data_IF_284839994382
#
_entry.id   IF_284839994382
#
_cell.length_a   1.000
_cell.length_b   1.000
_cell.length_c   1.000
_cell.angle_alpha   90.00
_cell.angle_beta   90.00
_cell.angle_gamma   90.00
#
_symmetry.space_group_name_H-M   'P 1'
#
loop_
_entity.id
_entity.type
_entity.pdbx_description
1 polymer ?
#
# COMPACT_ATOMS: atom_id res chain seq x y z
N UNK A 1 48.72 -2.82 -35.31
CA UNK A 1 47.74 -4.78 -35.48
C UNK A 1 48.49 -5.66 -34.98
N UNK A 2 47.46 -5.71 -33.71
CA UNK A 2 46.24 -6.32 -33.53
C UNK A 2 45.92 -6.53 -32.13
N UNK A 3 44.73 -5.80 -31.68
CA UNK A 3 44.35 -6.37 -30.89
C UNK A 3 44.26 -8.19 -30.41
N UNK A 4 43.69 -9.14 -29.24
CA UNK A 4 42.70 -8.97 -28.55
C UNK A 4 42.93 -10.26 -27.33
N UNK A 5 42.33 -10.15 -26.04
CA UNK A 5 42.18 -10.98 -25.21
C UNK A 5 42.96 -11.51 -24.39
N UNK A 6 42.81 -11.61 -22.98
CA UNK A 6 41.53 -12.67 -21.92
C UNK A 6 41.23 -12.04 -20.61
N UNK A 7 40.27 -11.58 -19.79
CA UNK A 7 39.89 -11.34 -18.82
C UNK A 7 40.07 -12.52 -17.34
N UNK A 8 40.38 -12.51 -16.69
CA UNK A 8 39.44 -12.55 -15.54
C UNK A 8 39.09 -11.59 -14.48
N UNK A 9 37.70 -10.93 -13.50
CA UNK A 9 37.75 -10.90 -12.62
C UNK A 9 38.86 -10.22 -11.56
N UNK A 10 38.59 -8.96 -10.45
CA UNK A 10 38.09 -9.24 -8.71
C UNK A 10 36.65 -9.29 -8.53
N UNK A 11 36.68 -10.45 -8.20
CA UNK A 11 35.24 -10.75 -7.22
C UNK A 11 35.87 -9.76 -5.77
N UNK A 12 35.32 -8.53 -6.18
CA UNK A 12 35.70 -7.98 -4.51
C UNK A 12 34.44 -7.98 -4.10
N UNK A 13 33.67 -8.98 -3.07
CA UNK A 13 32.17 -8.77 -2.59
C UNK A 13 32.41 -7.56 -1.81
N UNK A 14 31.60 -6.95 -2.04
CA UNK A 14 31.06 -5.67 -1.16
C UNK A 14 30.50 -6.31 0.17
N UNK A 15 30.93 -5.87 0.88
CA UNK A 15 30.90 -5.92 2.23
C UNK A 15 29.44 -5.50 3.18
N UNK A 16 28.57 -6.53 3.09
CA UNK A 16 26.92 -5.77 3.79
C UNK A 16 27.59 -5.19 4.64
N UNK A 17 27.24 -3.49 4.79
CA UNK A 17 27.65 -2.66 5.99
C UNK A 17 26.43 -3.20 7.00
N UNK A 18 27.08 -3.50 8.18
CA UNK A 18 26.72 -3.77 8.85
C UNK A 18 25.64 -3.23 9.90
N UNK A 19 25.67 -1.59 9.63
CA UNK A 19 25.14 -0.76 10.17
C UNK A 19 23.47 0.20 9.81
N UNK A 20 23.19 -0.98 8.26
CA UNK A 20 21.81 -0.32 8.77
C UNK A 20 20.32 -0.36 9.18
N UNK A 21 20.62 -0.11 10.66
CA UNK A 21 19.52 0.30 11.67
C UNK A 21 18.80 1.69 11.03
N UNK A 22 18.09 1.27 9.93
CA UNK A 22 16.83 2.27 10.01
C UNK A 22 16.30 1.61 11.10
N UNK A 23 16.15 3.02 11.79
CA UNK A 23 15.19 2.87 13.27
C UNK A 23 13.84 2.88 12.37
N UNK A 24 13.09 2.15 12.01
CA UNK A 24 11.63 2.28 11.40
C UNK A 24 11.11 2.89 12.30
N UNK A 25 10.96 4.49 11.78
CA UNK A 25 10.06 5.55 12.39
C UNK A 25 8.74 4.79 12.83
N UNK A 26 8.23 4.65 13.83
CA UNK A 26 7.00 4.75 13.70
C UNK A 26 6.11 5.30 13.48
N UNK A 27 6.05 5.72 12.36
CA UNK A 27 4.81 7.00 12.09
C UNK A 27 3.58 6.02 12.69
N UNK A 28 3.19 6.79 13.18
CA UNK A 28 1.57 6.88 14.05
C UNK A 28 0.97 6.76 12.71
N UNK A 29 0.25 5.60 12.43
CA UNK A 29 -0.45 5.63 11.70
C UNK A 29 -2.20 7.05 11.52
N UNK A 30 -1.76 8.03 11.41
CA UNK A 30 -2.08 9.34 11.30
C UNK A 30 -3.05 9.88 10.22
N UNK A 31 -4.25 8.77 10.56
CA UNK A 31 -5.16 9.01 9.07
C UNK A 31 -5.94 10.38 9.55
N UNK A 32 -5.39 11.22 10.06
CA UNK A 32 -5.98 12.72 9.74
C UNK A 32 -5.90 13.74 8.29
N UNK A 33 -5.55 12.84 7.36
CA UNK A 33 -5.68 12.97 5.89
C UNK A 33 -6.30 11.77 5.17
N UNK A 34 -7.18 11.16 5.84
CA UNK A 34 -8.14 10.15 5.46
C UNK A 34 -9.22 10.48 5.34
N UNK A 35 -9.57 10.29 4.09
CA UNK A 35 -10.87 10.65 3.35
C UNK A 35 -12.00 9.61 4.27
N UNK A 36 -11.09 8.24 5.21
CA UNK A 36 -12.41 7.38 5.77
C UNK A 36 -11.77 7.12 7.13
N UNK A 37 -13.00 7.22 8.27
CA UNK A 37 -12.43 7.30 10.03
C UNK A 37 -12.00 5.74 9.64
N UNK A 38 -12.17 4.92 9.40
CA UNK A 38 -12.29 3.79 9.76
C UNK A 38 -10.87 2.55 8.90
N UNK A 39 -10.20 1.86 9.43
CA UNK A 39 -8.98 1.00 8.27
C UNK A 39 -9.93 0.21 7.82
N UNK A 40 -9.57 0.06 6.14
CA UNK A 40 -10.18 -0.96 5.67
C UNK A 40 -8.89 -1.24 4.45
N UNK A 41 -8.97 -2.14 3.75
CA UNK A 41 -8.14 -2.68 2.99
C UNK A 41 -9.05 -2.77 1.34
N UNK A 42 -8.24 -2.93 0.08
CA UNK A 42 -8.19 -3.31 -0.86
C UNK A 42 -9.37 -2.20 -1.58
N UNK A 43 -9.23 -1.04 -1.73
CA UNK A 43 -10.33 -0.03 -2.29
C UNK A 43 -10.33 -0.85 -3.47
N UNK A 44 -11.63 -0.34 -3.91
CA UNK A 44 -12.19 -0.60 -4.99
C UNK A 44 -13.42 0.86 -5.47
N UNK A 45 -13.18 1.13 -6.58
CA UNK A 45 -14.38 1.89 -7.78
C UNK A 45 -15.36 1.61 -9.03
N UNK A 46 -16.43 1.89 -8.43
CA UNK A 46 -17.03 1.32 -10.13
C UNK A 46 -16.10 1.80 -11.13
N UNK A 47 -16.04 1.15 -12.41
CA UNK A 47 -15.51 1.56 -13.10
C UNK A 47 -15.71 2.23 -14.23
N UNK A 48 -17.12 3.25 -14.15
CA UNK A 48 -17.62 3.95 -14.94
C UNK A 48 -17.26 5.23 -14.15
N UNK A 49 -16.38 5.46 -13.19
CA UNK A 49 -15.94 6.39 -12.44
C UNK A 49 -14.78 6.46 -12.60
N UNK A 50 -13.91 5.92 -13.22
CA UNK A 50 -12.39 5.72 -13.76
C UNK A 50 -12.46 6.97 -14.48
N UNK A 51 -10.93 8.09 -13.42
CA UNK A 51 -10.87 9.12 -14.11
C UNK A 51 -11.48 9.83 -13.65
N UNK A 52 -12.59 9.94 -13.05
CA UNK A 52 -13.73 10.87 -13.00
C UNK A 52 -14.04 10.93 -11.30
N UNK A 53 -14.41 12.05 -10.97
CA UNK A 53 -15.24 11.79 -9.39
C UNK A 53 -16.28 10.87 -9.18
N UNK A 54 -16.15 10.11 -8.06
CA UNK A 54 -16.68 8.68 -7.82
C UNK A 54 -17.65 9.06 -6.52
N UNK A 55 -18.45 8.57 -6.27
CA UNK A 55 -19.57 9.05 -5.16
C UNK A 55 -19.04 7.88 -4.12
N UNK A 56 -18.70 6.60 -4.48
CA UNK A 56 -18.89 5.17 -3.29
C UNK A 56 -17.08 5.11 -3.37
N UNK A 57 -16.59 4.12 -3.01
CA UNK A 57 -15.47 3.11 -2.43
C UNK A 57 -15.89 2.24 -1.93
N UNK A 58 -15.92 0.86 -2.61
CA UNK A 58 -15.51 -0.47 -1.99
C UNK A 58 -14.30 -0.84 -1.33
N UNK A 59 -14.98 -1.81 -0.48
CA UNK A 59 -13.53 -2.01 0.81
C UNK A 59 -13.56 -3.36 1.56
N UNK A 60 -12.61 -4.07 2.00
CA UNK A 60 -12.93 -4.56 2.95
C UNK A 60 -12.40 -4.58 4.33
N UNK A 61 -13.07 -4.98 5.14
CA UNK A 61 -12.85 -4.31 6.50
C UNK A 61 -13.16 -5.90 7.46
N UNK A 62 -11.63 -5.78 8.50
CA UNK A 62 -12.02 -7.41 9.47
C UNK A 62 -11.98 -6.79 10.54
N UNK A 63 -13.09 -7.58 10.96
CA UNK A 63 -14.13 -6.95 12.41
C UNK A 63 -13.24 -8.14 13.95
N UNK A 64 -12.55 -7.38 14.72
CA UNK A 64 -12.56 -8.00 15.30
C UNK A 64 -13.59 -8.81 16.12
N UNK A 65 -13.24 -10.29 16.18
CA UNK A 65 -13.76 -11.39 16.59
C UNK A 65 -14.89 -12.46 15.52
N UNK A 66 -14.66 -11.62 14.05
CA UNK A 66 -15.44 -12.31 12.97
C UNK A 66 -14.35 -13.21 12.28
N UNK A 67 -14.20 -14.52 11.99
CA UNK A 67 -12.99 -15.39 10.90
C UNK A 67 -13.18 -14.60 9.63
N UNK A 68 -14.26 -14.15 8.96
CA UNK A 68 -13.79 -13.27 7.88
C UNK A 68 -14.47 -11.85 7.81
N UNK A 69 -13.59 -11.51 6.55
CA UNK A 69 -13.27 -10.07 6.27
C UNK A 69 -14.90 -9.55 5.98
N UNK A 70 -15.71 -8.67 6.09
CA UNK A 70 -16.86 -7.75 5.53
C UNK A 70 -16.56 -7.01 4.41
N UNK A 71 -17.27 -7.46 3.60
CA UNK A 71 -17.00 -6.08 2.38
C UNK A 71 -18.10 -4.85 3.34
N UNK A 72 -17.64 -3.73 2.73
CA UNK A 72 -17.96 -2.52 2.94
C UNK A 72 -18.52 -1.58 2.13
N UNK A 73 -19.41 -0.57 1.75
CA UNK A 73 -19.32 0.48 0.96
C UNK A 73 -19.70 1.84 1.65
N UNK A 74 -18.62 2.89 1.28
CA UNK A 74 -18.74 4.24 2.05
C UNK A 74 -18.80 5.13 1.04
N UNK A 75 -19.58 6.25 1.78
CA UNK A 75 -19.97 7.50 0.62
C UNK A 75 -18.76 8.53 1.40
N UNK A 76 -18.39 9.21 -0.28
CA UNK A 76 -16.95 9.88 -0.06
C UNK A 76 -17.36 11.33 0.36
N UNK A 77 -18.49 11.59 0.34
CA UNK A 77 -19.29 12.75 0.60
C UNK A 77 -19.12 13.30 2.20
N UNK A 78 -20.21 12.19 2.41
CA UNK A 78 -20.36 12.23 4.38
C UNK A 78 -19.55 11.65 4.93
N UNK A 79 -18.64 10.47 4.17
CA UNK A 79 -17.48 9.57 4.86
C UNK A 79 -18.08 8.72 5.76
N UNK A 80 -19.32 8.16 5.58
CA UNK A 80 -19.68 7.06 6.15
C UNK A 80 -19.97 5.85 5.43
N UNK A 81 -19.95 4.41 6.34
CA UNK A 81 -20.26 3.54 5.95
C UNK A 81 -22.02 3.31 5.29
N UNK A 82 -22.03 3.24 4.42
CA UNK A 82 -23.55 2.93 3.92
C UNK A 82 -23.76 1.55 3.52
N UNK A 83 -25.41 0.91 3.59
CA UNK A 83 -25.76 -0.21 3.58
C UNK A 83 -25.59 -0.85 2.23
N UNK A 84 -25.07 -1.79 1.62
CA UNK A 84 -24.46 -2.46 0.68
C UNK A 84 -25.82 -2.39 -0.57
#
# INVERSE_FOLDING_TARGET
>A
MSNIHTHPHPDTCSESNANARQSIGIHSNSYSNSLIPVPFKLPRINPKYLTKPYPYIYGVRTQPGHLFDVLIRLDVQSKEEVDL
#
